data_IF_828407197892
#
_entry.id   IF_828407197892
#
_cell.length_a   1.000
_cell.length_b   1.000
_cell.length_c   1.000
_cell.angle_alpha   90.00
_cell.angle_beta   90.00
_cell.angle_gamma   90.00
#
_symmetry.space_group_name_H-M   'P 1'
#
loop_
_entity.id
_entity.type
_entity.pdbx_description
1 polymer ?
2 non-polymer ?
3 non-polymer ?
4 non-polymer ?
5 non-polymer ?
6 water ?
#
# COMPACT_ATOMS: atom_id res chain seq x y z
N UNK A 10 -30.48 -6.38 9.51
CA UNK A 10 -30.58 -5.26 10.50
C UNK A 10 -30.84 -3.95 9.76
N UNK A 11 -30.74 -2.83 10.50
CA UNK A 11 -30.75 -1.49 9.90
C UNK A 11 -29.33 -0.96 9.67
N UNK A 12 -28.42 -1.85 9.31
CA UNK A 12 -27.01 -1.51 9.17
C UNK A 12 -26.75 -1.03 7.75
N UNK A 13 -25.96 0.05 7.62
CA UNK A 13 -25.52 0.55 6.30
C UNK A 13 -24.19 -0.06 5.90
N UNK A 14 -23.94 -0.12 4.59
CA UNK A 14 -22.77 -0.80 4.05
C UNK A 14 -22.19 -0.11 2.82
N UNK A 15 -20.86 -0.19 2.69
CA UNK A 15 -20.16 0.35 1.52
C UNK A 15 -19.55 -0.81 0.72
N UNK A 16 -19.66 -0.73 -0.61
CA UNK A 16 -18.99 -1.68 -1.49
C UNK A 16 -17.65 -1.04 -1.90
N UNK A 17 -16.54 -1.64 -1.45
CA UNK A 17 -15.22 -1.08 -1.72
C UNK A 17 -14.60 -1.86 -2.86
N UNK A 18 -14.21 -1.14 -3.91
CA UNK A 18 -13.68 -1.71 -5.15
C UNK A 18 -12.21 -1.33 -5.30
N UNK A 19 -11.40 -2.31 -5.66
CA UNK A 19 -9.98 -2.11 -6.00
C UNK A 19 -9.79 -2.76 -7.35
N UNK A 20 -9.76 -1.93 -8.38
CA UNK A 20 -9.72 -2.41 -9.75
C UNK A 20 -8.30 -2.33 -10.30
N UNK A 21 -7.69 -3.48 -10.57
CA UNK A 21 -6.33 -3.58 -11.14
C UNK A 21 -6.34 -3.92 -12.62
N UNK A 22 -5.15 -4.06 -13.22
CA UNK A 22 -5.05 -4.30 -14.67
C UNK A 22 -5.76 -5.61 -15.09
N UNK A 23 -5.51 -6.67 -14.33
CA UNK A 23 -6.08 -7.99 -14.64
C UNK A 23 -6.90 -8.60 -13.49
N UNK A 24 -7.25 -7.79 -12.50
CA UNK A 24 -8.05 -8.27 -11.37
C UNK A 24 -9.01 -7.21 -10.87
N UNK A 25 -10.06 -7.63 -10.16
CA UNK A 25 -10.96 -6.71 -9.46
C UNK A 25 -11.34 -7.26 -8.07
N UNK A 26 -10.88 -6.59 -7.02
CA UNK A 26 -11.20 -6.99 -5.64
C UNK A 26 -12.37 -6.19 -5.11
N UNK A 27 -13.19 -6.81 -4.28
CA UNK A 27 -14.33 -6.11 -3.72
C UNK A 27 -14.57 -6.61 -2.31
N UNK A 28 -15.12 -5.73 -1.50
CA UNK A 28 -15.57 -6.11 -0.19
C UNK A 28 -16.78 -5.27 0.15
N UNK A 29 -17.86 -5.94 0.55
CA UNK A 29 -19.03 -5.28 1.10
C UNK A 29 -18.89 -5.23 2.62
N UNK A 30 -18.84 -4.03 3.18
CA UNK A 30 -18.47 -3.89 4.60
C UNK A 30 -19.27 -2.82 5.33
N UNK A 31 -19.55 -3.12 6.60
CA UNK A 31 -20.28 -2.25 7.51
C UNK A 31 -19.28 -1.31 8.18
N UNK A 32 -19.39 0.00 7.93
CA UNK A 32 -18.35 0.88 8.48
C UNK A 32 -18.39 1.04 9.99
N UNK A 33 -19.56 0.86 10.61
CA UNK A 33 -19.67 1.02 12.07
C UNK A 33 -19.15 -0.21 12.78
N UNK A 34 -19.55 -1.39 12.32
CA UNK A 34 -19.13 -2.65 12.95
C UNK A 34 -17.78 -3.14 12.44
N UNK A 35 -17.46 -2.86 11.18
CA UNK A 35 -16.25 -3.41 10.55
C UNK A 35 -16.40 -4.82 9.99
N UNK A 36 -17.60 -5.44 10.12
CA UNK A 36 -17.82 -6.79 9.61
C UNK A 36 -17.95 -6.72 8.09
N UNK A 37 -17.44 -7.73 7.40
CA UNK A 37 -17.51 -7.81 5.95
C UNK A 37 -18.53 -8.87 5.56
N UNK A 38 -19.66 -8.44 5.01
CA UNK A 38 -20.69 -9.37 4.61
C UNK A 38 -20.14 -10.35 3.57
N UNK A 39 -19.31 -9.85 2.67
CA UNK A 39 -18.75 -10.68 1.61
C UNK A 39 -17.50 -10.03 1.04
N UNK A 40 -16.59 -10.85 0.55
CA UNK A 40 -15.32 -10.39 0.00
C UNK A 40 -14.91 -11.39 -1.05
N UNK A 41 -14.25 -10.91 -2.10
CA UNK A 41 -13.72 -11.81 -3.11
C UNK A 41 -12.87 -11.10 -4.13
N UNK A 42 -12.37 -11.88 -5.08
CA UNK A 42 -11.59 -11.36 -6.20
C UNK A 42 -12.03 -12.04 -7.51
N UNK A 43 -12.09 -11.26 -8.58
CA UNK A 43 -12.28 -11.76 -9.93
C UNK A 43 -10.94 -11.59 -10.63
N UNK A 44 -10.39 -12.68 -11.16
CA UNK A 44 -9.02 -12.67 -11.66
C UNK A 44 -8.90 -12.91 -13.17
N UNK A 45 -7.67 -12.93 -13.67
CA UNK A 45 -7.38 -13.29 -15.05
C UNK A 45 -8.26 -12.53 -16.05
N UNK A 46 -8.48 -11.24 -15.80
CA UNK A 46 -9.34 -10.42 -16.67
C UNK A 46 -8.66 -10.15 -18.02
N UNK A 47 -9.37 -10.45 -19.11
CA UNK A 47 -8.91 -10.18 -20.47
C UNK A 47 -7.66 -10.94 -20.91
N UNK A 48 -7.66 -12.26 -20.74
CA UNK A 48 -6.50 -13.09 -21.11
C UNK A 48 -6.83 -14.15 -22.17
N UNK A 51 -10.05 -16.77 -21.50
CA UNK A 51 -10.60 -16.71 -20.15
C UNK A 51 -12.06 -16.20 -20.13
N UNK A 52 -12.81 -16.52 -19.06
CA UNK A 52 -14.26 -16.24 -19.04
C UNK A 52 -14.66 -14.78 -18.78
N UNK A 53 -13.69 -13.92 -18.47
CA UNK A 53 -13.98 -12.53 -18.10
C UNK A 53 -13.06 -11.58 -18.88
N UNK A 54 -13.47 -11.21 -20.11
CA UNK A 54 -12.56 -10.46 -21.00
C UNK A 54 -12.34 -8.99 -20.65
N UNK A 55 -13.32 -8.35 -20.00
CA UNK A 55 -13.25 -6.92 -19.64
C UNK A 55 -13.74 -6.66 -18.20
N UNK A 56 -13.67 -5.40 -17.76
CA UNK A 56 -14.09 -5.01 -16.40
C UNK A 56 -15.62 -4.95 -16.24
N UNK A 57 -16.33 -4.86 -17.35
CA UNK A 57 -17.78 -4.91 -17.34
C UNK A 57 -18.26 -6.32 -16.92
N UNK A 58 -17.59 -7.33 -17.48
CA UNK A 58 -17.84 -8.72 -17.11
C UNK A 58 -17.41 -8.99 -15.67
N UNK A 59 -16.25 -8.46 -15.29
CA UNK A 59 -15.68 -8.65 -13.94
C UNK A 59 -16.61 -8.15 -12.82
N UNK A 60 -17.26 -7.02 -13.01
CA UNK A 60 -18.20 -6.51 -12.01
C UNK A 60 -19.52 -7.28 -12.01
N UNK A 61 -19.99 -7.68 -13.20
CA UNK A 61 -21.18 -8.53 -13.32
C UNK A 61 -20.90 -9.85 -12.60
N UNK A 62 -19.74 -10.43 -12.89
CA UNK A 62 -19.25 -11.64 -12.22
C UNK A 62 -19.10 -11.49 -10.69
N UNK A 63 -18.75 -10.30 -10.23
CA UNK A 63 -18.69 -10.03 -8.80
C UNK A 63 -20.09 -10.00 -8.17
N UNK A 64 -21.09 -9.56 -8.93
CA UNK A 64 -22.48 -9.58 -8.46
C UNK A 64 -22.96 -11.02 -8.30
N UNK A 65 -22.55 -11.89 -9.21
CA UNK A 65 -22.84 -13.33 -9.09
C UNK A 65 -22.22 -13.87 -7.81
N UNK A 66 -20.92 -13.61 -7.62
CA UNK A 66 -20.20 -14.04 -6.43
C UNK A 66 -20.88 -13.56 -5.16
N UNK A 67 -21.30 -12.30 -5.12
CA UNK A 67 -22.05 -11.78 -3.98
C UNK A 67 -23.36 -12.54 -3.74
N UNK A 68 -24.03 -12.92 -4.83
CA UNK A 68 -25.31 -13.64 -4.76
C UNK A 68 -25.11 -15.06 -4.24
N UNK A 69 -24.28 -15.85 -4.93
CA UNK A 69 -23.98 -17.24 -4.55
C UNK A 69 -23.33 -17.39 -3.18
N UNK A 70 -22.92 -16.24 -2.62
CA UNK A 70 -22.38 -16.14 -1.29
C UNK A 70 -23.46 -15.63 -0.32
N UNK A 71 -24.67 -15.40 -0.83
CA UNK A 71 -25.83 -15.05 -0.01
C UNK A 71 -26.19 -13.57 0.13
N UNK A 72 -25.57 -12.70 -0.66
CA UNK A 72 -25.84 -11.26 -0.57
C UNK A 72 -26.78 -10.80 -1.68
N UNK A 73 -27.74 -9.93 -1.30
CA UNK A 73 -28.64 -9.23 -2.22
C UNK A 73 -28.45 -7.73 -2.03
N UNK A 74 -27.93 -7.05 -3.05
CA UNK A 74 -27.53 -5.65 -2.91
C UNK A 74 -28.65 -4.66 -2.56
N UNK A 75 -29.88 -4.95 -2.96
CA UNK A 75 -31.01 -4.10 -2.60
C UNK A 75 -31.43 -4.30 -1.14
N UNK A 76 -31.30 -5.54 -0.67
CA UNK A 76 -31.62 -5.89 0.71
C UNK A 76 -30.49 -5.63 1.72
N UNK A 77 -29.41 -4.95 1.29
CA UNK A 77 -28.16 -4.92 2.07
C UNK A 77 -27.79 -3.59 2.75
N UNK A 78 -28.53 -2.52 2.49
CA UNK A 78 -28.24 -1.21 3.10
C UNK A 78 -27.09 -0.45 2.44
N UNK A 79 -26.86 -0.74 1.16
CA UNK A 79 -25.82 -0.08 0.38
C UNK A 79 -25.99 1.43 0.31
N UNK A 80 -25.01 2.19 0.81
CA UNK A 80 -25.05 3.66 0.82
C UNK A 80 -24.01 4.36 -0.07
N UNK A 81 -22.94 3.65 -0.43
CA UNK A 81 -21.94 4.22 -1.33
C UNK A 81 -21.06 3.13 -1.92
N UNK A 82 -20.35 3.51 -2.97
CA UNK A 82 -19.33 2.67 -3.58
C UNK A 82 -18.01 3.43 -3.43
N UNK A 83 -17.02 2.78 -2.80
CA UNK A 83 -15.68 3.37 -2.68
C UNK A 83 -14.75 2.80 -3.72
N UNK A 84 -14.01 3.67 -4.40
CA UNK A 84 -13.04 3.25 -5.42
C UNK A 84 -11.63 3.63 -5.00
N UNK A 85 -10.72 2.64 -4.95
CA UNK A 85 -9.31 2.87 -4.64
C UNK A 85 -8.63 3.39 -5.90
N UNK A 86 -8.10 4.60 -5.84
CA UNK A 86 -7.32 5.14 -6.94
C UNK A 86 -5.90 5.35 -6.41
N UNK A 87 -4.92 4.80 -7.09
CA UNK A 87 -3.53 4.88 -6.61
C UNK A 87 -3.00 6.31 -6.54
N UNK A 88 -3.12 7.07 -7.63
CA UNK A 88 -2.44 8.35 -7.75
C UNK A 88 -3.42 9.52 -7.88
N UNK A 89 -3.38 10.45 -6.92
CA UNK A 89 -4.20 11.67 -6.99
C UNK A 89 -3.43 12.90 -7.47
N UNK A 90 -2.16 12.73 -7.79
CA UNK A 90 -1.24 13.83 -8.10
C UNK A 90 -1.28 14.89 -7.04
N UNK A 91 -1.13 16.15 -7.46
CA UNK A 91 -1.33 17.30 -6.58
C UNK A 91 -2.78 17.81 -6.60
N UNK A 92 -3.63 17.16 -7.39
CA UNK A 92 -5.00 17.62 -7.62
C UNK A 92 -6.04 17.08 -6.62
N UNK A 93 -6.01 15.78 -6.35
CA UNK A 93 -6.96 15.14 -5.43
C UNK A 93 -6.22 14.47 -4.26
N UNK A 94 -6.52 14.88 -3.05
CA UNK A 94 -5.95 14.26 -1.87
C UNK A 94 -7.00 13.86 -0.84
N UNK A 95 -8.15 14.52 -0.82
CA UNK A 95 -9.23 14.13 0.08
C UNK A 95 -10.16 13.18 -0.64
N UNK A 96 -10.94 12.40 0.10
CA UNK A 96 -11.95 11.55 -0.56
C UNK A 96 -12.87 12.45 -1.41
N UNK A 97 -13.14 12.03 -2.65
CA UNK A 97 -13.74 12.89 -3.65
C UNK A 97 -14.97 12.21 -4.24
N UNK A 98 -16.11 12.90 -4.16
CA UNK A 98 -17.34 12.41 -4.78
C UNK A 98 -17.18 12.45 -6.28
N UNK A 99 -17.51 11.36 -6.96
CA UNK A 99 -17.25 11.23 -8.39
C UNK A 99 -18.42 11.78 -9.21
N UNK A 100 -18.08 12.53 -10.25
CA UNK A 100 -18.99 12.93 -11.32
C UNK A 100 -18.15 13.02 -12.61
N UNK A 101 -18.78 13.46 -13.71
CA UNK A 101 -18.11 13.45 -15.02
C UNK A 101 -16.94 14.44 -15.08
N UNK A 102 -17.08 15.56 -14.39
CA UNK A 102 -16.06 16.61 -14.39
C UNK A 102 -14.79 16.12 -13.66
N UNK A 103 -14.98 15.57 -12.46
CA UNK A 103 -13.88 15.01 -11.68
C UNK A 103 -13.14 13.93 -12.47
N UNK A 104 -13.91 13.04 -13.11
CA UNK A 104 -13.33 11.97 -13.89
C UNK A 104 -12.46 12.51 -15.03
N UNK A 105 -12.89 13.59 -15.68
CA UNK A 105 -12.09 14.21 -16.73
C UNK A 105 -10.75 14.67 -16.18
N UNK A 106 -10.77 15.27 -15.00
CA UNK A 106 -9.54 15.72 -14.35
C UNK A 106 -8.63 14.55 -13.94
N UNK A 107 -9.22 13.43 -13.52
CA UNK A 107 -8.45 12.21 -13.23
C UNK A 107 -7.67 11.71 -14.44
N UNK A 108 -8.26 11.82 -15.62
CA UNK A 108 -7.58 11.37 -16.83
C UNK A 108 -6.28 12.13 -17.09
N UNK A 109 -6.21 13.37 -16.62
CA UNK A 109 -4.98 14.14 -16.70
C UNK A 109 -3.80 13.58 -15.83
N UNK A 110 -4.08 12.61 -14.96
CA UNK A 110 -3.04 12.03 -14.10
C UNK A 110 -2.38 10.79 -14.70
N UNK A 111 -2.76 10.41 -15.92
CA UNK A 111 -2.40 9.09 -16.39
C UNK A 111 -0.96 8.94 -16.88
N UNK A 112 -0.25 10.03 -17.08
CA UNK A 112 1.20 9.92 -17.30
C UNK A 112 1.96 9.81 -15.94
N UNK A 113 1.42 10.39 -14.88
CA UNK A 113 2.00 10.16 -13.54
C UNK A 113 1.80 8.71 -13.13
N UNK A 114 0.66 8.12 -13.51
CA UNK A 114 0.37 6.75 -13.12
C UNK A 114 -0.15 5.89 -14.27
N UNK A 115 0.68 5.62 -15.28
CA UNK A 115 0.23 4.88 -16.45
C UNK A 115 -0.03 3.40 -16.15
N UNK A 116 0.71 2.81 -15.22
CA UNK A 116 0.46 1.43 -14.81
C UNK A 116 -0.81 1.33 -13.92
N UNK A 117 -0.86 2.12 -12.85
CA UNK A 117 -1.85 1.90 -11.79
C UNK A 117 -3.23 2.57 -11.94
N UNK A 118 -3.32 3.73 -12.59
CA UNK A 118 -4.61 4.47 -12.59
C UNK A 118 -5.65 4.05 -13.63
N UNK A 119 -5.21 3.73 -14.86
CA UNK A 119 -6.23 3.44 -15.88
C UNK A 119 -7.23 2.33 -15.52
N UNK A 120 -6.76 1.25 -14.87
CA UNK A 120 -7.74 0.24 -14.42
C UNK A 120 -8.79 0.77 -13.42
N UNK A 121 -8.40 1.66 -12.51
CA UNK A 121 -9.33 2.20 -11.54
C UNK A 121 -10.42 2.99 -12.26
N UNK A 122 -10.04 3.72 -13.30
CA UNK A 122 -11.00 4.49 -14.07
C UNK A 122 -11.98 3.61 -14.89
N UNK A 123 -11.54 2.42 -15.32
CA UNK A 123 -12.45 1.45 -15.95
C UNK A 123 -13.44 0.94 -14.94
N UNK A 124 -12.94 0.63 -13.74
CA UNK A 124 -13.78 0.26 -12.62
C UNK A 124 -14.85 1.28 -12.31
N UNK A 125 -14.48 2.56 -12.35
CA UNK A 125 -15.40 3.66 -12.03
C UNK A 125 -16.50 3.80 -13.09
N UNK A 126 -16.11 3.77 -14.37
CA UNK A 126 -17.07 3.83 -15.48
C UNK A 126 -18.11 2.69 -15.38
N UNK A 127 -17.65 1.45 -15.24
CA UNK A 127 -18.54 0.30 -15.14
C UNK A 127 -19.49 0.38 -13.92
N UNK A 128 -18.93 0.69 -12.77
CA UNK A 128 -19.70 0.74 -11.52
C UNK A 128 -20.76 1.85 -11.52
N UNK A 129 -20.41 3.02 -12.04
CA UNK A 129 -21.35 4.14 -12.08
C UNK A 129 -22.50 3.84 -13.03
N UNK A 130 -22.24 3.05 -14.07
CA UNK A 130 -23.28 2.63 -15.02
C UNK A 130 -24.18 1.54 -14.42
N UNK A 131 -23.57 0.49 -13.86
CA UNK A 131 -24.34 -0.63 -13.30
C UNK A 131 -24.92 -0.38 -11.90
N UNK A 132 -24.49 0.69 -11.21
CA UNK A 132 -25.04 1.04 -9.89
C UNK A 132 -25.28 2.55 -9.77
N UNK A 133 -26.16 3.11 -10.64
CA UNK A 133 -26.34 4.55 -10.70
C UNK A 133 -27.17 5.14 -9.56
N UNK A 134 -27.74 4.28 -8.72
CA UNK A 134 -28.58 4.70 -7.61
C UNK A 134 -27.89 5.31 -6.38
N UNK A 135 -26.57 5.22 -6.31
CA UNK A 135 -25.84 5.56 -5.09
C UNK A 135 -24.59 6.34 -5.42
N UNK A 136 -24.12 7.12 -4.46
CA UNK A 136 -22.91 7.92 -4.60
C UNK A 136 -21.65 7.04 -4.73
N UNK A 137 -20.79 7.44 -5.67
CA UNK A 137 -19.46 6.84 -5.86
C UNK A 137 -18.35 7.80 -5.39
N UNK A 138 -17.42 7.25 -4.60
CA UNK A 138 -16.33 8.05 -3.99
C UNK A 138 -14.96 7.45 -4.31
N UNK A 139 -14.02 8.31 -4.68
CA UNK A 139 -12.63 7.90 -4.89
C UNK A 139 -11.80 8.28 -3.68
N UNK A 140 -10.98 7.34 -3.19
CA UNK A 140 -10.00 7.56 -2.11
C UNK A 140 -8.60 7.34 -2.70
N UNK A 141 -7.68 8.28 -2.47
CA UNK A 141 -6.41 8.29 -3.16
C UNK A 141 -5.29 7.82 -2.23
N UNK A 142 -4.49 6.89 -2.76
CA UNK A 142 -3.36 6.30 -2.02
C UNK A 142 -2.28 7.34 -1.70
N UNK A 143 -2.25 8.44 -2.47
CA UNK A 143 -1.32 9.55 -2.27
C UNK A 143 -1.78 10.62 -1.27
N UNK A 144 -3.04 10.57 -0.89
CA UNK A 144 -3.66 11.69 -0.16
C UNK A 144 -3.04 12.02 1.18
N UNK A 145 -2.79 10.99 1.97
CA UNK A 145 -2.21 11.15 3.28
C UNK A 145 -0.89 11.89 3.18
N UNK A 146 -0.18 11.75 2.06
CA UNK A 146 1.16 12.32 1.96
C UNK A 146 1.21 13.67 1.23
N UNK A 147 0.05 14.24 0.89
CA UNK A 147 0.06 15.46 0.05
C UNK A 147 0.82 16.57 0.73
N UNK A 148 0.70 16.67 2.03
CA UNK A 148 1.41 17.72 2.77
C UNK A 148 2.71 17.25 3.46
N UNK A 149 3.44 16.31 2.84
CA UNK A 149 4.81 16.00 3.33
C UNK A 149 5.60 17.30 3.43
N UNK A 150 6.50 17.44 4.41
CA UNK A 150 7.36 18.64 4.39
C UNK A 150 8.14 18.81 3.08
N UNK A 151 8.28 20.07 2.60
CA UNK A 151 9.02 20.30 1.35
C UNK A 151 10.41 19.64 1.29
N UNK A 152 11.14 19.61 2.41
CA UNK A 152 12.47 18.99 2.42
C UNK A 152 12.44 17.49 2.07
N UNK A 153 11.34 16.82 2.40
CA UNK A 153 11.15 15.38 2.09
C UNK A 153 10.42 15.15 0.76
N UNK A 154 9.55 16.07 0.37
CA UNK A 154 8.73 15.90 -0.83
C UNK A 154 9.48 16.29 -2.10
N UNK A 155 10.48 17.14 -1.96
CA UNK A 155 11.17 17.68 -3.11
C UNK A 155 12.41 16.89 -3.48
N UNK A 156 12.46 16.36 -4.70
CA UNK A 156 13.70 15.73 -5.20
C UNK A 156 14.71 16.79 -5.59
N UNK A 157 15.99 16.45 -5.54
CA UNK A 157 17.04 17.39 -5.89
C UNK A 157 17.33 17.32 -7.38
N UNK A 158 16.39 17.83 -8.17
CA UNK A 158 16.57 17.96 -9.59
C UNK A 158 16.21 19.38 -10.06
N UNK A 159 16.50 19.64 -11.32
CA UNK A 159 16.19 20.94 -11.94
C UNK A 159 14.78 21.41 -11.56
N UNK A 160 14.70 22.50 -10.82
CA UNK A 160 13.45 23.06 -10.28
C UNK A 160 12.39 23.33 -11.35
N UNK A 161 12.84 23.91 -12.45
CA UNK A 161 11.94 24.35 -13.53
C UNK A 161 11.20 23.13 -14.08
N UNK A 162 11.95 22.09 -14.38
CA UNK A 162 11.41 20.92 -14.99
C UNK A 162 10.52 20.18 -13.97
N UNK A 163 10.97 20.10 -12.71
CA UNK A 163 10.18 19.45 -11.64
C UNK A 163 8.82 20.13 -11.47
N UNK A 164 8.82 21.46 -11.41
CA UNK A 164 7.55 22.16 -11.22
C UNK A 164 6.65 22.04 -12.45
N UNK A 165 7.26 22.04 -13.62
CA UNK A 165 6.47 21.97 -14.87
C UNK A 165 5.77 20.65 -15.04
N UNK A 166 6.45 19.55 -14.66
CA UNK A 166 5.89 18.21 -14.85
C UNK A 166 5.39 17.56 -13.55
N UNK A 167 5.26 18.40 -12.50
CA UNK A 167 4.73 17.96 -11.19
C UNK A 167 5.49 16.72 -10.60
N UNK A 168 6.80 16.79 -10.67
CA UNK A 168 7.66 15.75 -10.15
C UNK A 168 7.93 16.03 -8.67
N UNK A 169 7.47 15.12 -7.80
CA UNK A 169 7.80 15.18 -6.37
C UNK A 169 7.64 13.77 -5.78
N UNK A 170 8.04 13.60 -4.54
CA UNK A 170 7.71 12.36 -3.80
C UNK A 170 6.24 12.44 -3.41
N UNK A 171 5.41 11.62 -4.04
CA UNK A 171 3.99 11.56 -3.75
C UNK A 171 3.72 10.62 -2.59
N UNK A 172 4.24 9.39 -2.65
CA UNK A 172 4.01 8.38 -1.60
C UNK A 172 2.71 7.61 -1.81
N UNK A 173 2.69 6.35 -1.38
CA UNK A 173 1.50 5.49 -1.55
C UNK A 173 1.26 4.63 -0.30
N UNK A 174 0.27 3.74 -0.38
CA UNK A 174 -0.31 3.07 0.79
C UNK A 174 -0.78 4.05 1.87
N UNK A 175 -1.23 5.23 1.45
CA UNK A 175 -1.56 6.29 2.38
C UNK A 175 -2.71 5.92 3.31
N UNK A 176 -3.70 5.21 2.78
CA UNK A 176 -4.83 4.71 3.59
C UNK A 176 -4.36 3.76 4.68
N UNK A 177 -3.49 2.81 4.33
CA UNK A 177 -2.91 1.89 5.33
C UNK A 177 -2.04 2.61 6.37
N UNK A 178 -1.10 3.44 5.93
CA UNK A 178 -0.22 4.15 6.86
C UNK A 178 -1.05 4.97 7.86
N UNK A 179 -2.05 5.70 7.35
CA UNK A 179 -2.86 6.52 8.25
C UNK A 179 -3.63 5.66 9.25
N UNK A 180 -4.30 4.63 8.72
CA UNK A 180 -5.15 3.74 9.53
C UNK A 180 -4.33 3.04 10.60
N UNK A 181 -3.19 2.48 10.19
CA UNK A 181 -2.31 1.82 11.15
C UNK A 181 -1.81 2.80 12.21
N UNK A 182 -1.48 4.05 11.81
CA UNK A 182 -0.99 5.02 12.80
C UNK A 182 -2.05 5.34 13.88
N UNK A 183 -3.29 5.45 13.44
CA UNK A 183 -4.43 5.61 14.35
C UNK A 183 -4.64 4.39 15.26
N UNK A 184 -4.56 3.19 14.71
CA UNK A 184 -4.78 1.96 15.50
C UNK A 184 -3.64 1.69 16.49
N UNK A 185 -2.41 2.11 16.14
CA UNK A 185 -1.29 2.00 17.07
C UNK A 185 -1.52 2.93 18.26
N UNK A 186 -1.98 4.16 18.01
CA UNK A 186 -2.34 5.09 19.10
C UNK A 186 -3.42 4.50 19.99
N UNK A 187 -4.44 3.91 19.37
CA UNK A 187 -5.53 3.27 20.11
C UNK A 187 -5.06 2.09 20.95
N UNK A 188 -4.20 1.23 20.38
CA UNK A 188 -3.63 0.10 21.10
C UNK A 188 -2.79 0.54 22.29
N UNK A 189 -1.99 1.59 22.15
CA UNK A 189 -1.21 2.12 23.26
C UNK A 189 -2.02 2.98 24.26
N UNK A 190 -3.27 3.27 23.92
CA UNK A 190 -4.12 4.18 24.70
C UNK A 190 -3.37 5.50 24.97
N UNK A 191 -2.81 6.11 23.92
CA UNK A 191 -2.16 7.42 24.01
C UNK A 191 -2.63 8.28 22.86
N UNK A 192 -2.74 9.61 23.05
CA UNK A 192 -3.29 10.41 21.94
C UNK A 192 -2.37 10.39 20.71
N UNK A 193 -2.96 10.28 19.53
CA UNK A 193 -2.21 10.24 18.27
C UNK A 193 -1.33 11.47 18.14
N UNK A 194 -1.88 12.64 18.50
CA UNK A 194 -1.20 13.90 18.29
C UNK A 194 0.16 13.96 19.00
N UNK A 195 0.32 13.23 20.09
CA UNK A 195 1.58 13.24 20.80
C UNK A 195 2.60 12.19 20.39
N UNK A 196 2.30 11.37 19.38
CA UNK A 196 3.14 10.21 19.07
C UNK A 196 3.99 10.42 17.83
N UNK A 197 5.22 9.91 17.90
CA UNK A 197 6.07 9.76 16.74
C UNK A 197 6.25 8.28 16.44
N UNK A 198 6.02 7.91 15.19
CA UNK A 198 6.02 6.47 14.85
C UNK A 198 6.45 6.15 13.45
N UNK A 199 6.84 4.90 13.27
CA UNK A 199 7.20 4.35 11.96
C UNK A 199 6.17 3.26 11.65
N UNK A 200 5.65 3.24 10.43
CA UNK A 200 4.80 2.16 9.96
C UNK A 200 5.45 1.45 8.79
N UNK A 201 5.49 0.11 8.84
CA UNK A 201 6.07 -0.72 7.80
C UNK A 201 4.95 -1.60 7.19
N UNK A 202 4.47 -1.17 6.03
CA UNK A 202 3.45 -1.89 5.29
C UNK A 202 4.19 -2.82 4.32
N UNK A 203 4.28 -4.10 4.70
CA UNK A 203 5.03 -5.10 3.93
C UNK A 203 4.01 -6.10 3.35
N UNK A 204 3.63 -5.87 2.11
CA UNK A 204 2.62 -6.69 1.42
C UNK A 204 3.19 -7.09 0.07
N UNK A 205 2.42 -6.90 -1.01
CA UNK A 205 2.93 -7.09 -2.36
C UNK A 205 3.82 -5.88 -2.67
N UNK A 206 3.23 -4.69 -2.72
CA UNK A 206 3.96 -3.43 -2.49
C UNK A 206 4.50 -3.40 -1.06
N UNK A 207 5.65 -2.78 -0.88
CA UNK A 207 6.23 -2.57 0.43
C UNK A 207 6.64 -1.10 0.58
N UNK A 208 6.19 -0.47 1.66
CA UNK A 208 6.57 0.93 1.95
C UNK A 208 6.59 1.21 3.44
N UNK A 209 7.43 2.17 3.80
CA UNK A 209 7.61 2.63 5.15
C UNK A 209 7.25 4.09 5.23
N UNK A 210 6.78 4.50 6.41
CA UNK A 210 6.49 5.90 6.69
C UNK A 210 7.00 6.32 8.08
N UNK A 211 7.28 7.61 8.21
CA UNK A 211 7.68 8.24 9.48
C UNK A 211 6.63 9.30 9.72
N UNK A 212 5.99 9.27 10.88
CA UNK A 212 4.79 10.07 11.14
C UNK A 212 4.92 10.77 12.48
N UNK A 213 4.69 12.08 12.49
CA UNK A 213 4.71 12.85 13.73
C UNK A 213 3.28 13.33 13.98
N UNK A 214 2.61 12.71 14.94
CA UNK A 214 1.23 13.09 15.24
C UNK A 214 0.32 12.64 14.12
N UNK A 215 -0.38 13.60 13.50
CA UNK A 215 -1.21 13.33 12.33
C UNK A 215 -0.53 13.64 10.98
N UNK A 216 0.75 14.01 11.01
CA UNK A 216 1.42 14.46 9.80
C UNK A 216 2.60 13.56 9.45
N UNK A 217 2.61 13.03 8.24
CA UNK A 217 3.78 12.26 7.85
C UNK A 217 4.96 13.17 7.55
N UNK A 218 6.14 12.72 7.93
CA UNK A 218 7.39 13.45 7.67
C UNK A 218 8.18 12.90 6.47
N UNK A 219 8.02 11.61 6.18
CA UNK A 219 8.66 11.00 5.03
C UNK A 219 7.99 9.65 4.75
N UNK A 220 8.23 9.14 3.55
CA UNK A 220 7.75 7.82 3.17
C UNK A 220 8.57 7.30 2.03
N UNK A 221 8.62 5.97 1.87
CA UNK A 221 9.65 5.37 0.99
C UNK A 221 9.33 5.33 -0.50
N UNK A 222 8.05 5.15 -0.86
CA UNK A 222 7.65 5.30 -2.26
C UNK A 222 7.70 6.76 -2.70
N UNK A 223 7.73 6.98 -4.00
CA UNK A 223 8.21 8.23 -4.55
C UNK A 223 7.25 8.87 -5.54
N UNK A 224 7.79 9.26 -6.68
CA UNK A 224 6.98 9.72 -7.81
C UNK A 224 5.93 8.65 -8.15
N UNK A 225 6.36 7.38 -8.06
CA UNK A 225 5.49 6.23 -8.32
C UNK A 225 5.71 5.19 -7.19
N UNK A 226 4.91 4.11 -7.20
CA UNK A 226 5.07 3.05 -6.23
C UNK A 226 6.30 2.17 -6.42
N UNK A 227 7.24 2.55 -7.30
CA UNK A 227 8.47 1.76 -7.53
C UNK A 227 9.56 1.99 -6.47
N UNK A 228 9.64 3.20 -5.97
CA UNK A 228 10.78 3.61 -5.13
C UNK A 228 10.72 3.00 -3.74
N UNK A 229 11.88 2.80 -3.14
CA UNK A 229 12.02 2.51 -1.72
C UNK A 229 12.46 1.10 -1.37
N UNK A 230 11.62 0.43 -0.60
CA UNK A 230 11.87 -0.95 -0.21
C UNK A 230 11.90 -1.94 -1.40
N UNK A 231 12.61 -3.04 -1.22
CA UNK A 231 12.48 -4.21 -2.09
C UNK A 231 11.05 -4.75 -1.90
N UNK A 232 10.41 -5.12 -3.01
CA UNK A 232 9.03 -5.62 -2.99
C UNK A 232 8.92 -6.98 -3.71
N UNK A 233 7.69 -7.50 -3.84
CA UNK A 233 7.44 -8.78 -4.48
C UNK A 233 7.99 -8.83 -5.88
N UNK A 234 7.66 -7.83 -6.69
CA UNK A 234 8.16 -7.74 -8.08
C UNK A 234 8.85 -6.42 -8.49
N UNK A 235 9.02 -5.51 -7.53
CA UNK A 235 9.57 -4.14 -7.77
C UNK A 235 10.94 -3.99 -7.13
N UNK A 236 11.83 -3.28 -7.83
CA UNK A 236 13.20 -3.08 -7.38
C UNK A 236 13.34 -2.27 -6.09
N UNK A 237 12.43 -1.34 -5.85
CA UNK A 237 12.75 -0.26 -4.93
C UNK A 237 13.97 0.50 -5.42
N UNK A 238 14.66 1.12 -4.48
CA UNK A 238 15.81 2.00 -4.78
C UNK A 238 16.86 1.38 -5.71
N UNK A 239 17.25 2.13 -6.74
CA UNK A 239 18.34 1.79 -7.63
C UNK A 239 18.78 3.06 -8.33
N UNK A 240 20.08 3.15 -8.61
CA UNK A 240 20.64 4.28 -9.38
C UNK A 240 19.80 4.48 -10.66
N UNK A 241 19.26 5.68 -10.89
CA UNK A 241 18.48 5.91 -12.12
C UNK A 241 19.29 5.69 -13.40
N UNK A 242 20.61 5.77 -13.28
CA UNK A 242 21.54 5.50 -14.39
C UNK A 242 21.36 4.10 -14.99
N UNK A 243 20.70 3.19 -14.27
CA UNK A 243 20.50 1.84 -14.78
C UNK A 243 19.68 1.90 -16.07
N UNK A 244 18.84 2.92 -16.21
CA UNK A 244 17.94 3.01 -17.38
C UNK A 244 18.76 3.32 -18.61
N UNK A 245 19.53 4.42 -18.56
CA UNK A 245 20.42 4.78 -19.65
C UNK A 245 21.41 3.66 -19.96
N UNK A 246 22.01 3.08 -18.92
CA UNK A 246 22.95 1.99 -19.08
C UNK A 246 22.35 0.82 -19.89
N UNK A 247 21.18 0.35 -19.50
CA UNK A 247 20.54 -0.74 -20.22
C UNK A 247 20.06 -0.37 -21.63
N UNK A 248 19.64 0.88 -21.84
CA UNK A 248 19.31 1.36 -23.17
C UNK A 248 20.57 1.35 -24.06
N UNK A 249 21.73 1.64 -23.49
CA UNK A 249 22.98 1.67 -24.27
C UNK A 249 23.64 0.31 -24.50
N UNK A 250 23.36 -0.67 -23.65
CA UNK A 250 24.04 -1.96 -23.72
C UNK A 250 23.16 -3.12 -24.18
N UNK A 251 21.93 -3.20 -23.67
CA UNK A 251 21.16 -4.44 -23.71
C UNK A 251 20.03 -4.42 -24.72
N UNK A 252 20.02 -3.44 -25.60
CA UNK A 252 18.99 -3.38 -26.64
C UNK A 252 17.58 -3.14 -26.11
N UNK A 253 17.46 -2.39 -25.01
CA UNK A 253 16.15 -2.18 -24.35
C UNK A 253 15.78 -0.73 -24.54
N UNK A 254 14.50 -0.44 -24.72
CA UNK A 254 14.04 0.95 -24.63
C UNK A 254 13.65 1.29 -23.18
N UNK A 255 13.34 2.55 -22.94
CA UNK A 255 13.02 3.04 -21.60
C UNK A 255 11.80 2.31 -21.04
N UNK A 256 10.82 2.04 -21.89
CA UNK A 256 9.61 1.29 -21.46
C UNK A 256 9.90 -0.18 -21.09
N UNK A 257 10.80 -0.83 -21.81
CA UNK A 257 11.23 -2.19 -21.43
C UNK A 257 11.94 -2.18 -20.07
N UNK A 258 12.79 -1.19 -19.83
CA UNK A 258 13.47 -1.09 -18.52
C UNK A 258 12.45 -0.84 -17.39
N UNK A 259 11.57 0.12 -17.58
CA UNK A 259 10.58 0.43 -16.58
C UNK A 259 9.75 -0.80 -16.24
N UNK A 260 9.33 -1.53 -17.28
CA UNK A 260 8.56 -2.71 -17.11
C UNK A 260 9.32 -3.79 -16.28
N UNK A 261 10.60 -3.95 -16.56
CA UNK A 261 11.43 -4.94 -15.85
C UNK A 261 11.54 -4.58 -14.36
N UNK A 262 11.72 -3.29 -14.09
CA UNK A 262 11.84 -2.80 -12.70
C UNK A 262 10.56 -2.98 -11.91
N UNK A 263 9.42 -2.91 -12.59
CA UNK A 263 8.09 -3.04 -11.94
C UNK A 263 7.57 -4.47 -11.79
N UNK A 264 7.95 -5.37 -12.71
CA UNK A 264 7.36 -6.71 -12.82
C UNK A 264 8.32 -7.88 -12.74
N UNK A 265 9.58 -7.66 -13.05
CA UNK A 265 10.58 -8.73 -13.12
C UNK A 265 11.73 -8.48 -12.14
N UNK A 266 11.49 -7.70 -11.09
CA UNK A 266 12.53 -7.31 -10.16
C UNK A 266 12.11 -7.66 -8.74
N UNK A 267 12.63 -6.98 -7.71
CA UNK A 267 12.30 -7.34 -6.36
C UNK A 267 12.67 -8.79 -6.03
N UNK A 268 11.86 -9.40 -5.18
CA UNK A 268 12.11 -10.77 -4.77
C UNK A 268 11.99 -11.78 -5.94
N UNK A 269 11.04 -11.58 -6.85
CA UNK A 269 10.89 -12.48 -8.02
C UNK A 269 12.08 -12.37 -8.97
N UNK A 270 12.61 -11.16 -9.14
CA UNK A 270 13.81 -10.97 -9.96
C UNK A 270 15.03 -11.69 -9.42
N UNK A 271 15.14 -11.76 -8.10
CA UNK A 271 16.31 -12.39 -7.46
C UNK A 271 16.13 -13.90 -7.15
N UNK A 272 14.90 -14.37 -7.01
CA UNK A 272 14.66 -15.75 -6.59
C UNK A 272 13.74 -16.58 -7.50
N UNK A 273 13.02 -15.94 -8.41
CA UNK A 273 11.99 -16.60 -9.21
C UNK A 273 10.62 -16.78 -8.53
N UNK A 274 10.49 -16.43 -7.26
CA UNK A 274 9.17 -16.40 -6.63
C UNK A 274 8.86 -15.03 -6.03
N UNK A 275 7.58 -14.70 -5.93
CA UNK A 275 7.18 -13.40 -5.37
C UNK A 275 6.56 -13.54 -4.00
N UNK A 276 6.01 -14.72 -3.72
CA UNK A 276 5.31 -15.00 -2.47
C UNK A 276 6.28 -15.38 -1.36
N UNK A 277 6.23 -14.68 -0.24
CA UNK A 277 7.19 -14.91 0.86
C UNK A 277 7.10 -16.27 1.55
N UNK A 278 5.93 -16.91 1.50
CA UNK A 278 5.83 -18.26 2.05
C UNK A 278 6.64 -19.23 1.19
N UNK A 279 6.46 -19.09 -0.12
CA UNK A 279 7.25 -19.89 -1.08
C UNK A 279 8.73 -19.60 -0.88
N UNK A 280 9.09 -18.32 -0.67
CA UNK A 280 10.49 -17.96 -0.45
C UNK A 280 11.07 -18.68 0.75
N UNK A 281 10.34 -18.73 1.86
CA UNK A 281 10.82 -19.42 3.06
C UNK A 281 11.06 -20.93 2.82
N UNK A 282 10.19 -21.54 2.03
CA UNK A 282 10.36 -22.97 1.66
C UNK A 282 11.67 -23.16 0.91
N UNK A 283 11.89 -22.31 -0.09
CA UNK A 283 13.15 -22.36 -0.86
C UNK A 283 14.38 -22.18 0.04
N UNK A 284 14.36 -21.16 0.92
CA UNK A 284 15.48 -20.96 1.83
C UNK A 284 15.73 -22.21 2.68
N UNK A 285 14.68 -22.78 3.24
CA UNK A 285 14.82 -23.96 4.10
C UNK A 285 15.38 -25.20 3.38
N UNK A 286 15.09 -25.33 2.09
CA UNK A 286 15.68 -26.40 1.27
C UNK A 286 17.10 -26.11 0.75
N UNK A 287 17.71 -25.00 1.18
CA UNK A 287 19.08 -24.68 0.77
C UNK A 287 19.27 -23.89 -0.53
N UNK A 288 18.21 -23.27 -1.04
CA UNK A 288 18.32 -22.45 -2.24
C UNK A 288 19.09 -21.15 -1.94
N UNK A 289 20.30 -21.04 -2.51
CA UNK A 289 21.16 -19.87 -2.30
C UNK A 289 20.59 -18.56 -2.83
N UNK A 290 19.93 -18.62 -3.98
CA UNK A 290 19.33 -17.45 -4.59
C UNK A 290 18.19 -16.90 -3.75
N UNK A 291 17.41 -17.80 -3.14
CA UNK A 291 16.32 -17.38 -2.27
C UNK A 291 16.85 -16.70 -0.99
N UNK A 292 17.93 -17.21 -0.43
CA UNK A 292 18.52 -16.61 0.74
C UNK A 292 19.09 -15.24 0.38
N UNK A 293 19.72 -15.14 -0.78
CA UNK A 293 20.23 -13.83 -1.22
C UNK A 293 19.09 -12.82 -1.36
N UNK A 294 17.99 -13.24 -2.00
CA UNK A 294 16.86 -12.35 -2.22
C UNK A 294 16.34 -11.87 -0.89
N UNK A 295 16.24 -12.78 0.08
CA UNK A 295 15.74 -12.44 1.41
C UNK A 295 16.69 -11.49 2.14
N UNK A 296 18.00 -11.70 1.99
CA UNK A 296 18.99 -10.87 2.64
C UNK A 296 19.03 -9.42 2.04
N UNK A 297 18.80 -9.33 0.73
CA UNK A 297 18.73 -8.04 0.04
C UNK A 297 17.48 -7.28 0.55
N UNK A 298 16.36 -7.97 0.65
CA UNK A 298 15.11 -7.40 1.17
C UNK A 298 15.28 -6.89 2.59
N UNK A 299 15.92 -7.71 3.42
CA UNK A 299 16.07 -7.43 4.81
C UNK A 299 17.06 -6.22 5.05
N UNK A 300 18.15 -6.20 4.32
CA UNK A 300 19.14 -5.13 4.42
C UNK A 300 18.50 -3.75 4.07
N UNK A 301 17.73 -3.71 2.97
CA UNK A 301 17.01 -2.48 2.58
C UNK A 301 16.02 -2.01 3.67
N UNK A 302 15.31 -2.97 4.25
CA UNK A 302 14.34 -2.70 5.26
C UNK A 302 15.00 -2.12 6.53
N UNK A 303 16.08 -2.75 6.97
CA UNK A 303 16.85 -2.25 8.11
C UNK A 303 17.34 -0.80 7.90
N UNK A 304 17.80 -0.48 6.70
CA UNK A 304 18.20 0.90 6.40
C UNK A 304 17.09 1.93 6.55
N UNK A 305 15.90 1.61 6.03
CA UNK A 305 14.77 2.50 6.15
C UNK A 305 14.34 2.71 7.59
N UNK A 306 14.36 1.66 8.41
CA UNK A 306 14.08 1.82 9.84
C UNK A 306 15.08 2.81 10.46
N UNK A 307 16.35 2.57 10.24
CA UNK A 307 17.41 3.48 10.74
C UNK A 307 17.22 4.93 10.25
N UNK A 308 16.98 5.10 8.96
CA UNK A 308 16.79 6.42 8.36
C UNK A 308 15.63 7.14 9.03
N UNK A 309 14.55 6.41 9.30
CA UNK A 309 13.40 7.05 9.88
C UNK A 309 13.51 7.30 11.38
N UNK A 310 14.26 6.49 12.12
CA UNK A 310 14.62 6.87 13.50
C UNK A 310 15.34 8.23 13.51
N UNK A 311 16.20 8.46 12.54
CA UNK A 311 16.93 9.74 12.44
C UNK A 311 16.03 10.90 12.02
N UNK A 312 15.11 10.67 11.08
CA UNK A 312 14.12 11.68 10.71
C UNK A 312 13.28 12.13 11.93
N UNK A 313 12.78 11.16 12.68
CA UNK A 313 11.93 11.45 13.84
C UNK A 313 12.67 12.03 15.05
N UNK A 314 13.90 11.58 15.28
CA UNK A 314 14.67 12.05 16.45
C UNK A 314 14.29 11.35 17.73
N UNK A 315 13.00 11.31 18.01
CA UNK A 315 12.45 10.46 19.06
C UNK A 315 11.34 9.60 18.43
N UNK A 316 11.34 8.31 18.68
CA UNK A 316 10.36 7.36 18.10
C UNK A 316 9.71 6.59 19.25
N UNK A 317 8.39 6.68 19.34
CA UNK A 317 7.63 5.96 20.37
C UNK A 317 7.36 4.51 20.00
N UNK A 318 7.03 4.28 18.73
CA UNK A 318 6.53 2.98 18.32
C UNK A 318 6.81 2.68 16.84
N UNK A 319 7.12 1.43 16.53
CA UNK A 319 7.30 0.95 15.15
C UNK A 319 6.26 -0.16 14.95
N UNK A 320 5.44 -0.09 13.90
CA UNK A 320 4.39 -1.10 13.71
C UNK A 320 4.55 -1.78 12.35
N UNK A 321 4.50 -3.12 12.37
CA UNK A 321 4.53 -3.94 11.17
C UNK A 321 3.09 -4.25 10.76
N UNK A 322 2.85 -4.22 9.45
CA UNK A 322 1.50 -4.44 8.90
C UNK A 322 1.52 -5.06 7.49
N UNK A 323 0.32 -5.38 7.00
CA UNK A 323 0.08 -6.08 5.72
C UNK A 323 0.52 -7.54 5.72
N UNK A 324 0.47 -8.18 4.57
CA UNK A 324 0.52 -9.67 4.51
C UNK A 324 1.79 -10.26 5.07
N UNK A 325 2.92 -9.63 4.76
CA UNK A 325 4.18 -10.03 5.34
C UNK A 325 4.35 -9.52 6.77
N UNK A 326 4.09 -8.24 6.98
CA UNK A 326 4.33 -7.62 8.29
C UNK A 326 3.48 -8.25 9.38
N UNK A 327 2.27 -8.63 9.03
CA UNK A 327 1.36 -9.25 10.01
C UNK A 327 1.72 -10.70 10.37
N UNK A 328 2.34 -11.42 9.45
CA UNK A 328 2.45 -12.85 9.57
C UNK A 328 3.88 -13.42 9.61
N UNK A 329 4.86 -12.74 8.99
CA UNK A 329 6.19 -13.35 8.85
C UNK A 329 7.10 -12.98 10.01
N UNK A 330 7.16 -13.86 10.99
CA UNK A 330 7.95 -13.63 12.19
C UNK A 330 9.42 -13.49 11.89
N UNK A 331 9.92 -14.22 10.88
CA UNK A 331 11.34 -14.17 10.54
C UNK A 331 11.69 -12.77 10.00
N UNK A 332 10.86 -12.26 9.10
CA UNK A 332 11.06 -10.89 8.57
C UNK A 332 11.19 -9.87 9.72
N UNK A 333 10.25 -9.93 10.69
CA UNK A 333 10.23 -8.98 11.76
C UNK A 333 11.48 -9.13 12.64
N UNK A 334 11.84 -10.36 12.99
CA UNK A 334 13.07 -10.60 13.76
C UNK A 334 14.31 -10.05 13.04
N UNK A 335 14.43 -10.36 11.75
CA UNK A 335 15.62 -10.02 11.01
C UNK A 335 15.68 -8.53 10.66
N UNK A 336 14.53 -7.86 10.68
CA UNK A 336 14.46 -6.43 10.39
C UNK A 336 14.99 -5.55 11.52
N UNK A 337 14.90 -6.03 12.76
CA UNK A 337 15.29 -5.24 13.92
C UNK A 337 16.34 -5.93 14.83
N UNK A 338 16.84 -7.09 14.44
CA UNK A 338 17.86 -7.74 15.29
C UNK A 338 19.14 -6.93 15.35
N UNK A 339 19.85 -7.01 16.47
CA UNK A 339 21.11 -6.29 16.58
C UNK A 339 20.95 -4.78 16.64
N UNK A 340 19.76 -4.30 17.00
CA UNK A 340 19.47 -2.87 17.13
C UNK A 340 19.16 -2.46 18.58
N UNK A 341 19.57 -3.27 19.53
CA UNK A 341 19.40 -2.95 20.96
C UNK A 341 20.03 -1.61 21.28
N UNK A 342 21.18 -1.31 20.69
CA UNK A 342 21.80 -0.03 21.03
C UNK A 342 21.07 1.15 20.39
N UNK A 343 20.17 0.90 19.42
CA UNK A 343 19.31 1.96 18.88
C UNK A 343 17.94 2.03 19.59
N UNK A 344 17.75 1.27 20.66
CA UNK A 344 16.48 1.30 21.41
C UNK A 344 15.43 0.25 21.08
N UNK A 345 15.79 -0.76 20.28
CA UNK A 345 14.83 -1.77 19.83
C UNK A 345 15.20 -3.17 20.36
N UNK A 346 14.30 -3.77 21.16
CA UNK A 346 14.49 -5.13 21.66
C UNK A 346 13.22 -5.99 21.43
N UNK A 347 13.32 -7.07 20.67
CA UNK A 347 12.15 -7.92 20.35
C UNK A 347 12.06 -9.05 21.36
N UNK A 348 10.84 -9.53 21.63
CA UNK A 348 10.65 -10.69 22.49
C UNK A 348 10.19 -11.87 21.64
N UNK A 349 10.92 -12.99 21.72
CA UNK A 349 10.66 -14.16 20.90
C UNK A 349 9.24 -14.73 21.06
N UNK A 350 8.76 -14.87 22.31
CA UNK A 350 7.38 -15.37 22.54
C UNK A 350 6.35 -14.43 21.92
N UNK A 351 6.50 -13.14 22.13
CA UNK A 351 5.53 -12.19 21.62
C UNK A 351 5.52 -12.13 20.10
N UNK A 352 6.65 -12.49 19.48
CA UNK A 352 6.79 -12.42 18.02
C UNK A 352 6.37 -13.69 17.28
N UNK A 353 5.77 -14.66 17.98
CA UNK A 353 5.45 -15.95 17.35
C UNK A 353 4.53 -15.83 16.14
N UNK A 354 4.75 -16.70 15.14
CA UNK A 354 3.90 -16.78 13.97
C UNK A 354 2.50 -17.29 14.31
N UNK A 355 1.55 -16.95 13.45
CA UNK A 355 0.19 -17.43 13.49
C UNK A 355 -0.74 -16.57 14.32
N UNK A 356 -0.18 -15.68 15.14
CA UNK A 356 -0.94 -14.77 16.02
C UNK A 356 -1.85 -13.84 15.24
N UNK A 357 -2.97 -13.47 15.86
CA UNK A 357 -3.86 -12.45 15.35
C UNK A 357 -3.95 -11.23 16.29
N UNK A 358 -4.42 -10.13 15.73
CA UNK A 358 -4.79 -8.95 16.48
C UNK A 358 -3.63 -8.00 16.72
N UNK A 359 -3.96 -6.73 16.96
CA UNK A 359 -2.96 -5.75 17.38
C UNK A 359 -2.23 -6.22 18.63
N UNK A 360 -0.91 -6.17 18.59
CA UNK A 360 -0.11 -6.78 19.64
C UNK A 360 1.30 -6.26 19.73
N UNK A 361 1.85 -6.30 20.94
CA UNK A 361 3.23 -5.91 21.22
C UNK A 361 4.16 -7.06 20.91
N UNK A 362 5.21 -6.83 20.11
CA UNK A 362 6.23 -7.84 19.86
C UNK A 362 7.59 -7.50 20.49
N UNK A 363 7.72 -6.27 20.98
CA UNK A 363 8.90 -5.89 21.72
C UNK A 363 8.92 -6.45 23.15
N UNK A 364 10.12 -6.59 23.69
CA UNK A 364 10.33 -6.87 25.11
C UNK A 364 9.83 -5.70 25.96
N UNK A 365 9.46 -6.02 27.19
CA UNK A 365 8.82 -5.02 28.04
C UNK A 365 9.66 -3.77 28.24
N UNK A 366 10.97 -3.95 28.38
CA UNK A 366 11.88 -2.85 28.67
C UNK A 366 12.46 -2.17 27.41
N UNK A 367 11.96 -2.53 26.23
CA UNK A 367 12.44 -1.91 24.96
C UNK A 367 12.17 -0.43 24.94
N UNK A 368 13.21 0.44 24.79
CA UNK A 368 12.88 1.87 24.81
C UNK A 368 11.90 2.25 23.73
N UNK A 369 11.97 1.59 22.57
CA UNK A 369 11.01 1.85 21.49
C UNK A 369 10.05 0.64 21.46
N UNK A 370 8.75 0.90 21.48
CA UNK A 370 7.75 -0.15 21.37
C UNK A 370 7.64 -0.65 19.93
N UNK A 371 7.54 -1.96 19.76
CA UNK A 371 7.31 -2.56 18.42
C UNK A 371 6.00 -3.38 18.46
N UNK A 372 5.09 -3.08 17.53
CA UNK A 372 3.83 -3.76 17.41
C UNK A 372 3.66 -4.45 16.04
N UNK A 373 2.71 -5.37 15.99
CA UNK A 373 2.04 -5.75 14.77
C UNK A 373 0.65 -5.19 14.90
N UNK A 374 0.25 -4.43 13.89
CA UNK A 374 -1.07 -3.80 13.84
C UNK A 374 -1.67 -4.12 12.48
N UNK A 375 -2.62 -5.08 12.46
CA UNK A 375 -3.29 -5.42 11.21
C UNK A 375 -3.93 -4.24 10.51
N UNK A 376 -3.74 -4.12 9.21
CA UNK A 376 -4.32 -3.02 8.46
C UNK A 376 -5.70 -3.44 7.95
N UNK A 377 -6.55 -2.46 7.69
CA UNK A 377 -7.87 -2.72 7.06
C UNK A 377 -8.24 -1.57 6.16
N UNK A 378 -7.65 -1.59 4.98
CA UNK A 378 -7.79 -0.49 4.05
C UNK A 378 -9.26 -0.30 3.59
N UNK A 379 -9.94 -1.40 3.40
CA UNK A 379 -11.34 -1.40 2.96
C UNK A 379 -12.23 -0.70 3.97
N UNK A 380 -12.06 -1.05 5.24
CA UNK A 380 -12.79 -0.40 6.33
C UNK A 380 -12.49 1.08 6.40
N UNK A 381 -11.21 1.44 6.26
CA UNK A 381 -10.86 2.84 6.33
C UNK A 381 -11.47 3.60 5.14
N UNK A 382 -11.51 2.97 3.98
CA UNK A 382 -12.11 3.60 2.80
C UNK A 382 -13.64 3.71 2.96
N UNK A 383 -14.27 2.68 3.51
CA UNK A 383 -15.72 2.73 3.84
C UNK A 383 -16.05 3.89 4.78
N UNK A 384 -15.23 4.09 5.82
CA UNK A 384 -15.44 5.21 6.73
C UNK A 384 -15.15 6.57 6.11
N UNK A 385 -14.21 6.64 5.18
CA UNK A 385 -13.98 7.88 4.42
C UNK A 385 -15.20 8.22 3.55
N UNK A 386 -15.83 7.22 2.96
CA UNK A 386 -16.97 7.44 2.06
C UNK A 386 -18.14 8.00 2.85
N UNK A 387 -18.48 7.29 3.91
CA UNK A 387 -19.49 7.71 4.88
C UNK A 387 -19.30 9.16 5.37
N UNK A 388 -18.06 9.58 5.59
CA UNK A 388 -17.81 10.90 6.17
C UNK A 388 -18.06 12.01 5.16
N UNK A 389 -17.47 11.87 3.98
CA UNK A 389 -17.55 12.92 2.98
C UNK A 389 -18.99 13.14 2.48
N UNK A 390 -19.83 12.10 2.56
CA UNK A 390 -21.26 12.19 2.17
C UNK A 390 -22.17 12.73 3.28
N UNK A 391 -21.62 13.56 4.17
CA UNK A 391 -22.42 14.23 5.22
C UNK A 391 -22.34 13.58 6.59
N UNK A 392 -21.73 12.40 6.68
CA UNK A 392 -21.55 11.69 7.95
C UNK A 392 -22.39 10.44 8.05
X LIG B 1 -3.56 -4.26 0.93
X LIG C 1 -2.44 -5.53 -3.54
X LIG C 1 -1.78 -6.12 -4.76
X LIG C 1 -3.55 -4.50 -3.73
X LIG C 1 -2.63 -6.77 -0.92
X LIG C 1 -2.32 -5.35 -0.51
X LIG C 1 -3.78 -7.47 -0.21
X LIG C 1 -2.94 -6.71 -2.52
X LIG C 1 -0.93 -8.46 1.03
X LIG C 1 -0.82 -7.37 2.07
X LIG C 1 -2.04 -9.48 1.20
X LIG C 1 -1.12 -7.74 -0.65
X LIG C 1 0.49 -9.24 1.02
X LIG C 1 0.88 -10.23 0.06
X LIG C 1 2.18 -10.83 0.55
X LIG C 1 1.98 -11.20 1.93
X LIG C 1 2.65 -12.11 -0.16
X LIG C 1 4.08 -12.25 -0.17
X LIG C 1 2.17 -13.18 0.79
X LIG C 1 2.85 -14.43 0.63
X LIG C 1 2.52 -12.50 2.10
X LIG C 1 2.04 -13.34 3.21
X LIG C 1 0.79 -13.60 3.57
X LIG C 1 0.82 -14.44 4.63
X LIG C 1 2.10 -14.73 4.90
X LIG C 1 2.72 -15.52 5.85
X LIG C 1 1.96 -16.21 6.74
X LIG C 1 4.07 -15.60 5.86
X LIG C 1 4.82 -14.91 4.96
X LIG C 1 4.23 -14.14 4.05
X LIG C 1 2.88 -14.02 4.00
X LIG D 1 -0.75 -3.55 -3.29
X LIG D 1 -0.94 -3.12 -4.40
X LIG D 1 -1.31 -4.76 -2.73
X LIG D 1 0.13 -2.83 -2.37
X LIG D 1 0.67 -3.91 -1.44
X LIG D 1 -0.22 -4.25 -0.30
X LIG D 1 -0.08 -5.36 0.21
X LIG D 1 -1.04 -3.41 0.13
X LIG E 1 0.09 0.99 -4.06
X LIG E 1 -0.60 0.44 -5.16
X LIG E 1 1.53 0.74 -4.36
X LIG E 1 1.90 -0.59 -4.09
X LIG F 1 5.92 19.72 -2.69
X LIG F 1 6.14 20.05 -1.29
X LIG F 1 7.22 19.27 -3.36
X LIG F 1 7.50 20.01 -4.55
X LIG G 1 18.70 -11.50 6.99
X LIG G 1 19.16 -11.49 8.35
X LIG G 1 19.45 -12.56 6.21
X LIG G 1 19.07 -13.88 6.64
X LIG H 1 15.03 7.41 19.10
X LIG H 1 13.86 7.24 19.98
X LIG H 1 14.80 7.18 17.58
X LIG H 1 14.10 8.19 16.79
#
# INVERSE_FOLDING_TARGET
GPGSMVDGSDGARRVLVINSGSSSLKFQLVDPESGVAASTGIVERIGEESSPVPDHDAALRRAFDMLAGDGVDLNTAGLVAVGHRVVHGGNTFYRPTVLDDAVIARLHELSELAPLHNPPALLGIEVARRLLPGIAHVAVFDTGFFHDLPPAAATYAIDRELADRWQIRRYGFHGTSHRYVSEQAAAFLDRPLRGLKQIVLHLGNGCSASAIAGTRPLDTSMGLTPLEGLVMGTRSGDIDPSVVSYLCHTAGMGVDDVESMLNHRSGVVGLSGVRDFRRLRELIESGDGAAQLAYSVFTHRLRKYIGAYLAVLGHTDVISFTAGIGENDAAVRRDAVSGMEELGIVLDERRNLPGAKGARQISADDSPITVLVVPTNEELAIARDCVRVLGG
MN MN
APC PG O2G O3G PB O1B O2B O3B PA O1A O2A C3A O5' C5' C4' O4' C3' O3' C2' O2' C1' N9 C8 N7 C5 C6 N6 N1 C2 N3 C4
SIN C1 O1 O2 C2 C3 C4 O3 O4
EDO C1 O1 C2 O2
EDO C1 O1 C2 O2
EDO C1 O1 C2 O2
EDO C1 O1 C2 O2
#
